data_IF_431671446242
#
_entry.id   IF_431671446242
#
_cell.length_a   1.000
_cell.length_b   1.000
_cell.length_c   1.000
_cell.angle_alpha   90.00
_cell.angle_beta   90.00
_cell.angle_gamma   90.00
#
_symmetry.space_group_name_H-M   'P 1'
#
loop_
_entity.id
_entity.type
_entity.pdbx_description
1 polymer ?
#
# COMPACT_ATOMS: atom_id res chain seq x y z
N UNK A 1 63.51 -13.26 -11.17
CA UNK A 1 62.63 -13.61 -12.39
C UNK A 1 61.11 -12.87 -11.48
N UNK A 2 60.35 -12.12 -11.35
CA UNK A 2 59.01 -11.86 -11.29
C UNK A 2 58.59 -12.08 -12.07
N UNK A 3 57.15 -13.39 -11.23
CA UNK A 3 56.32 -13.48 -12.34
C UNK A 3 55.30 -12.76 -12.19
N UNK A 4 54.97 -12.02 -13.08
CA UNK A 4 53.52 -11.02 -12.69
C UNK A 4 52.81 -11.48 -13.20
N UNK A 5 51.88 -11.70 -11.68
CA UNK A 5 50.36 -12.44 -11.52
C UNK A 5 49.77 -11.59 -12.45
N UNK A 6 49.02 -11.82 -13.80
CA UNK A 6 48.19 -11.31 -14.70
C UNK A 6 47.15 -11.04 -13.70
N UNK A 7 46.47 -9.60 -13.44
CA UNK A 7 45.54 -9.25 -12.61
C UNK A 7 43.88 -9.86 -13.44
N UNK A 8 44.07 -11.24 -13.17
CA UNK A 8 42.55 -11.42 -13.28
C UNK A 8 41.39 -10.76 -13.49
N UNK A 9 41.10 -10.04 -14.71
CA UNK A 9 39.94 -8.66 -14.84
C UNK A 9 38.69 -9.52 -14.32
N UNK A 10 38.34 -9.29 -13.00
CA UNK A 10 36.83 -9.46 -12.99
C UNK A 10 36.06 -9.13 -13.60
N UNK A 11 35.23 -10.02 -14.48
CA UNK A 11 34.75 -9.97 -15.69
C UNK A 11 33.54 -8.99 -15.78
N UNK A 12 33.19 -8.18 -14.74
CA UNK A 12 31.72 -7.89 -14.67
C UNK A 12 30.62 -8.30 -15.01
N UNK A 13 30.44 -9.53 -14.51
CA UNK A 13 28.93 -10.07 -15.02
C UNK A 13 28.15 -10.01 -14.42
N UNK A 14 26.50 -9.52 -15.32
CA UNK A 14 25.39 -8.96 -14.71
C UNK A 14 24.98 -10.03 -13.67
N UNK A 15 25.19 -9.74 -12.62
CA UNK A 15 24.11 -10.88 -11.48
C UNK A 15 22.78 -10.71 -11.26
N UNK A 16 21.72 -11.73 -12.10
CA UNK A 16 20.41 -11.89 -12.19
C UNK A 16 19.69 -12.35 -10.95
N UNK A 17 18.72 -12.47 -10.20
CA UNK A 17 18.19 -13.08 -9.25
C UNK A 17 18.32 -14.83 -8.95
N UNK A 18 19.06 -15.50 -10.12
CA UNK A 18 19.53 -16.80 -10.23
C UNK A 18 20.48 -17.13 -10.10
N UNK A 19 21.65 -15.97 -10.54
CA UNK A 19 23.43 -15.63 -10.75
C UNK A 19 23.72 -14.80 -11.79
N UNK A 20 24.74 -14.90 -12.27
CA UNK A 20 25.26 -14.52 -13.67
C UNK A 20 24.70 -14.48 -14.89
N UNK A 21 24.79 -14.23 -15.37
CA UNK A 21 23.96 -13.79 -16.56
C UNK A 21 24.60 -14.79 -17.85
N UNK A 22 23.86 -15.80 -17.75
CA UNK A 22 24.29 -17.30 -18.67
C UNK A 22 24.78 -16.91 -20.54
N UNK A 23 24.12 -15.45 -20.80
CA UNK A 23 24.57 -15.31 -22.41
C UNK A 23 26.07 -14.12 -21.84
N UNK A 24 25.90 -13.45 -21.00
CA UNK A 24 27.03 -12.90 -20.85
C UNK A 24 28.57 -13.71 -20.84
N UNK A 25 28.24 -14.40 -19.89
CA UNK A 25 29.06 -15.69 -19.47
C UNK A 25 29.69 -16.45 -20.30
N UNK A 26 28.66 -17.27 -21.39
CA UNK A 26 28.87 -17.67 -22.27
C UNK A 26 29.81 -17.15 -23.86
N UNK A 27 29.66 -16.09 -23.99
CA UNK A 27 30.09 -14.94 -24.91
C UNK A 27 31.90 -14.82 -24.76
N UNK A 28 31.69 -14.27 -23.27
CA UNK A 28 33.04 -14.39 -22.52
C UNK A 28 34.05 -15.54 -22.76
N UNK A 29 33.56 -16.31 -22.35
CA UNK A 29 34.12 -17.77 -22.78
C UNK A 29 34.76 -18.16 -24.05
N UNK A 30 33.52 -17.67 -24.65
CA UNK A 30 34.28 -17.75 -26.74
C UNK A 30 34.89 -17.22 -26.53
N UNK A 31 34.95 -15.58 -26.12
CA UNK A 31 35.88 -14.74 -26.37
C UNK A 31 37.01 -14.83 -25.99
N UNK A 32 37.26 -15.55 -24.66
CA UNK A 32 38.52 -16.20 -24.07
C UNK A 32 39.19 -17.39 -24.86
N UNK A 33 38.24 -18.39 -25.25
CA UNK A 33 38.75 -19.38 -26.16
C UNK A 33 39.21 -19.09 -27.01
N UNK A 34 38.45 -18.40 -28.13
CA UNK A 34 39.24 -17.94 -29.45
C UNK A 34 40.37 -16.96 -28.87
N UNK A 35 40.68 -16.40 -28.26
CA UNK A 35 41.79 -15.47 -27.59
C UNK A 35 43.08 -16.15 -27.29
N UNK A 36 42.68 -17.31 -26.62
CA UNK A 36 43.88 -18.50 -26.81
C UNK A 36 43.93 -19.51 -27.79
N UNK A 37 43.47 -19.51 -29.06
CA UNK A 37 43.57 -20.12 -29.77
C UNK A 37 44.47 -19.16 -30.86
N UNK A 38 44.18 -18.26 -31.04
CA UNK A 38 45.06 -16.93 -31.71
C UNK A 38 46.30 -17.15 -30.90
N UNK A 39 46.60 -17.10 -29.59
CA UNK A 39 47.94 -16.54 -29.03
C UNK A 39 48.87 -17.83 -29.28
N UNK A 40 47.75 -19.38 -28.99
CA UNK A 40 48.89 -20.84 -29.21
C UNK A 40 48.75 -20.88 -30.80
N UNK A 41 48.57 -20.24 -32.44
CA UNK A 41 48.00 -20.22 -33.24
C UNK A 41 49.99 -19.50 -34.01
N UNK A 42 49.94 -17.97 -32.79
CA UNK A 42 51.34 -17.24 -32.63
C UNK A 42 52.33 -18.11 -32.24
N UNK A 43 52.35 -18.68 -31.14
CA UNK A 43 53.08 -19.60 -30.63
C UNK A 43 53.94 -20.65 -31.75
N UNK A 44 52.48 -21.25 -32.39
CA UNK A 44 53.31 -22.74 -33.31
C UNK A 44 53.81 -21.87 -34.40
N UNK A 45 53.44 -20.80 -34.78
CA UNK A 45 54.19 -19.87 -35.76
C UNK A 45 55.85 -19.59 -35.88
N UNK A 46 55.45 -18.67 -34.38
CA UNK A 46 57.21 -18.32 -33.47
C UNK A 46 57.91 -19.37 -33.32
N UNK A 47 57.32 -20.96 -32.85
CA UNK A 47 58.33 -22.42 -33.13
C UNK A 47 58.81 -22.56 -34.20
N UNK A 48 57.71 -22.41 -35.47
CA UNK A 48 58.11 -22.40 -36.64
C UNK A 48 59.71 -22.03 -37.26
N UNK A 49 59.41 -20.73 -37.11
CA UNK A 49 60.22 -19.59 -37.46
C UNK A 49 61.50 -20.03 -36.46
N UNK A 50 61.64 -19.82 -35.41
CA UNK A 50 63.15 -20.49 -34.48
C UNK A 50 63.37 -21.94 -34.77
N UNK A 51 62.79 -22.84 -35.28
CA UNK A 51 62.88 -23.92 -35.75
C UNK A 51 63.55 -23.92 -37.46
N UNK A 52 63.17 -23.50 -38.43
CA UNK A 52 63.92 -22.52 -39.10
C UNK A 52 65.41 -22.48 -39.19
N UNK A 53 65.24 -21.29 -38.63
CA UNK A 53 66.75 -20.13 -38.06
C UNK A 53 67.37 -21.46 -37.44
N UNK A 54 66.86 -21.94 -36.63
CA UNK A 54 68.35 -22.51 -35.95
C UNK A 54 68.88 -23.67 -37.01
N UNK A 55 67.53 -24.39 -37.95
CA UNK A 55 68.51 -25.13 -39.16
C UNK A 55 69.25 -24.41 -40.16
N UNK A 56 68.97 -23.23 -40.62
CA UNK A 56 69.78 -22.02 -41.34
C UNK A 56 71.11 -22.28 -40.39
N UNK A 57 71.16 -21.98 -38.84
CA UNK A 57 72.23 -21.64 -38.55
C UNK A 57 73.37 -22.88 -38.23
N UNK A 58 72.61 -23.79 -38.24
CA UNK A 58 73.37 -25.34 -38.26
C UNK A 58 73.65 -25.66 -39.70
N UNK A 59 73.19 -25.03 -40.62
CA UNK A 59 73.18 -25.22 -42.37
C UNK A 59 74.79 -24.68 -42.31
N UNK A 60 74.97 -22.95 -41.84
CA UNK A 60 75.91 -22.47 -41.58
C UNK A 60 77.27 -23.40 -41.56
N UNK A 61 76.84 -23.42 -40.50
CA UNK A 61 77.92 -24.13 -39.40
C UNK A 61 78.47 -25.40 -39.61
N UNK A 62 77.49 -26.24 -41.13
CA UNK A 62 78.75 -26.92 -41.44
C UNK A 62 79.16 -26.83 -42.51
N UNK A 63 78.70 -25.56 -43.03
CA UNK A 63 79.65 -24.77 -44.26
C UNK A 63 80.86 -24.12 -43.61
N UNK A 64 81.10 -23.91 -42.63
CA UNK A 64 82.11 -23.20 -42.35
C UNK A 64 82.94 -24.11 -41.68
N UNK A 65 82.41 -25.60 -40.98
CA UNK A 65 83.27 -26.72 -40.87
C UNK A 65 84.14 -27.13 -41.91
N UNK A 66 83.04 -27.52 -43.35
CA UNK A 66 83.52 -28.09 -44.67
C UNK A 66 84.32 -27.10 -45.36
N UNK A 67 84.56 -25.66 -44.86
CA UNK A 67 85.46 -24.38 -45.94
C UNK A 67 86.76 -24.47 -44.78
N UNK A 68 86.88 -24.88 -43.50
CA UNK A 68 87.56 -25.12 -42.70
C UNK A 68 88.56 -26.35 -43.02
N UNK A 69 87.80 -27.05 -42.87
CA UNK A 69 88.44 -29.00 -43.55
C UNK A 69 88.84 -28.72 -44.71
N UNK A 70 88.06 -28.05 -46.09
CA UNK A 70 88.89 -27.63 -46.90
C UNK A 70 90.04 -26.91 -46.94
N UNK A 71 90.30 -25.46 -45.97
CA UNK A 71 91.52 -25.08 -45.57
C UNK A 71 92.51 -25.63 -44.98
N UNK A 72 92.54 -26.88 -44.21
CA UNK A 72 93.03 -28.11 -43.97
C UNK A 72 93.47 -28.49 -45.05
N UNK A 73 93.29 -28.73 -45.54
CA UNK A 73 93.26 -30.20 -46.59
C UNK A 73 94.44 -29.14 -47.39
N UNK A 74 94.16 -27.55 -47.74
CA UNK A 74 95.05 -26.92 -48.75
C UNK A 74 96.59 -26.66 -48.11
N UNK A 75 96.12 -26.23 -46.63
CA UNK A 75 97.35 -25.94 -45.95
C UNK A 75 98.22 -26.92 -46.01
N UNK A 76 98.08 -28.61 -45.37
CA UNK A 76 98.32 -29.42 -45.41
C UNK A 76 98.88 -29.82 -46.51
N UNK A 77 98.67 -29.73 -47.84
CA UNK A 77 99.12 -30.31 -49.32
C UNK A 77 99.68 -28.95 -49.36
N UNK A 78 100.05 -28.13 -48.97
CA UNK A 78 100.95 -26.82 -49.20
C UNK A 78 102.01 -26.66 -48.44
N UNK A 79 101.89 -27.48 -46.98
CA UNK A 79 103.10 -27.73 -46.10
C UNK A 79 103.60 -29.11 -46.59
N UNK A 80 102.98 -30.09 -46.85
CA UNK A 80 103.95 -31.32 -47.99
C UNK A 80 104.62 -30.84 -48.99
N UNK A 81 103.90 -30.01 -50.13
CA UNK A 81 104.85 -29.32 -50.82
C UNK A 81 105.51 -28.70 -50.77
N UNK A 82 106.81 -28.22 -50.10
CA UNK A 82 107.31 -28.06 -49.80
C UNK A 82 108.26 -27.02 -50.54
N UNK A 83 107.69 -26.32 -51.20
CA UNK A 83 108.44 -25.19 -52.30
C UNK A 83 108.82 -23.67 -51.04
N UNK A 84 110.28 -23.27 -51.24
CA UNK A 84 111.29 -22.16 -50.38
C UNK A 84 109.59 -21.32 -49.99
N UNK A 85 110.12 -20.93 -48.46
CA UNK A 85 109.49 -19.51 -48.22
C UNK A 85 107.58 -19.66 -47.82
N UNK A 86 107.56 -21.74 -47.82
CA UNK A 86 106.27 -21.88 -47.77
C UNK A 86 105.76 -21.24 -46.44
N UNK A 87 106.87 -21.21 -45.03
CA UNK A 87 106.40 -21.06 -43.70
C UNK A 87 106.27 -19.30 -43.63
N UNK A 88 106.57 -18.64 -44.77
CA UNK A 88 106.36 -17.11 -44.52
C UNK A 88 104.63 -16.57 -44.90
N UNK A 89 104.62 -17.88 -46.37
CA UNK A 89 103.21 -17.56 -46.84
C UNK A 89 101.92 -18.36 -45.84
N UNK A 90 102.55 -19.24 -45.31
CA UNK A 90 101.61 -19.54 -44.38
C UNK A 90 101.19 -18.71 -43.05
N UNK A 91 102.59 -17.91 -42.34
CA UNK A 91 102.53 -16.31 -41.83
C UNK A 91 101.47 -15.18 -42.02
N UNK A 92 101.60 -14.83 -43.71
CA UNK A 92 100.79 -14.15 -44.14
C UNK A 92 99.74 -14.60 -43.91
N UNK A 93 99.18 -15.24 -44.66
CA UNK A 93 97.67 -16.02 -44.61
C UNK A 93 97.03 -15.81 -43.40
N UNK A 94 97.71 -16.02 -42.05
CA UNK A 94 97.64 -15.58 -40.35
C UNK A 94 97.01 -14.47 -40.32
N UNK A 95 98.03 -13.74 -40.89
CA UNK A 95 97.92 -11.95 -40.64
C UNK A 95 96.90 -11.94 -41.37
N UNK A 96 96.37 -12.16 -42.38
CA UNK A 96 95.54 -11.94 -43.63
C UNK A 96 93.62 -12.34 -42.58
N UNK A 97 93.70 -13.60 -42.53
CA UNK A 97 92.62 -14.20 -41.79
C UNK A 97 92.70 -13.88 -40.43
N UNK A 98 93.73 -13.05 -39.84
CA UNK A 98 93.12 -12.06 -38.58
C UNK A 98 92.46 -10.82 -39.05
N UNK A 99 93.30 -10.02 -39.87
CA UNK A 99 92.59 -8.97 -40.80
C UNK A 99 91.16 -8.94 -40.74
N UNK A 100 90.84 -9.96 -41.76
CA UNK A 100 89.51 -10.65 -42.05
C UNK A 100 88.81 -10.88 -41.15
N UNK A 101 88.81 -11.48 -40.43
CA UNK A 101 88.29 -11.61 -38.93
C UNK A 101 87.71 -10.72 -38.33
N UNK A 102 88.74 -9.32 -38.23
CA UNK A 102 88.13 -8.57 -37.73
C UNK A 102 87.87 -7.51 -38.07
N UNK A 103 87.66 -7.41 -39.55
CA UNK A 103 86.33 -6.66 -40.49
C UNK A 103 85.25 -7.56 -40.22
N UNK A 104 84.95 -8.81 -39.93
CA UNK A 104 84.11 -9.54 -39.97
C UNK A 104 83.65 -9.24 -38.37
N UNK A 105 83.76 -9.51 -37.50
CA UNK A 105 83.78 -9.16 -36.12
C UNK A 105 83.13 -7.61 -36.01
N UNK A 106 84.26 -6.42 -36.39
CA UNK A 106 83.49 -5.09 -36.67
C UNK A 106 82.36 -4.89 -37.63
N UNK A 107 81.99 -5.86 -38.61
CA UNK A 107 81.02 -5.27 -39.19
C UNK A 107 79.50 -6.12 -38.74
N UNK A 108 79.78 -6.97 -37.94
CA UNK A 108 78.62 -7.80 -37.23
C UNK A 108 78.48 -7.11 -35.56
N UNK A 109 79.51 -6.13 -35.12
CA UNK A 109 79.25 -5.40 -33.81
C UNK A 109 78.40 -4.16 -34.58
N UNK A 110 79.12 -3.27 -35.75
CA UNK A 110 78.07 -2.41 -36.35
C UNK A 110 76.91 -2.70 -36.54
N UNK A 111 76.45 -3.78 -37.23
CA UNK A 111 75.02 -4.36 -37.23
C UNK A 111 74.50 -4.97 -36.24
N UNK A 112 74.86 -5.41 -35.18
CA UNK A 112 74.49 -5.69 -34.42
C UNK A 112 73.90 -4.08 -33.23
N UNK A 113 74.93 -3.21 -33.20
CA UNK A 113 74.14 -1.96 -32.60
C UNK A 113 73.42 -1.36 -33.35
N UNK A 114 72.87 -0.93 -34.73
CA UNK A 114 72.15 -0.67 -35.66
C UNK A 114 70.54 -1.68 -35.23
N UNK A 115 70.94 -2.13 -35.11
CA UNK A 115 69.54 -3.94 -34.82
C UNK A 115 68.96 -3.51 -33.26
N UNK A 116 70.17 -3.50 -32.17
CA UNK A 116 70.12 -2.70 -31.28
C UNK A 116 69.16 -1.17 -30.94
N UNK A 117 69.63 -0.34 -31.83
CA UNK A 117 69.27 1.12 -31.96
C UNK A 117 68.02 1.26 -32.22
N UNK A 118 67.61 0.17 -33.53
CA UNK A 118 66.24 0.24 -33.83
C UNK A 118 65.18 -0.25 -33.11
N UNK A 119 65.53 -1.25 -32.56
CA UNK A 119 64.71 -1.88 -31.73
C UNK A 119 64.72 -1.10 -29.71
N UNK A 120 65.37 -0.38 -29.22
CA UNK A 120 65.40 0.57 -28.30
C UNK A 120 63.93 1.90 -29.15
N UNK A 121 64.53 2.36 -30.22
CA UNK A 121 63.72 3.03 -30.83
C UNK A 121 61.90 2.83 -31.02
N UNK A 122 61.63 1.71 -31.36
CA UNK A 122 60.41 0.73 -31.91
C UNK A 122 60.10 0.89 -30.09
N UNK A 123 61.14 0.59 -29.24
CA UNK A 123 60.26 -0.03 -27.92
C UNK A 123 59.69 1.66 -27.06
N UNK A 124 60.57 2.56 -27.69
CA UNK A 124 60.11 3.80 -26.74
C UNK A 124 59.14 4.05 -27.59
N UNK A 125 59.23 4.54 -29.01
CA UNK A 125 57.82 4.82 -29.69
C UNK A 125 56.27 4.00 -29.10
N UNK A 126 56.85 2.49 -29.11
CA UNK A 126 55.86 1.84 -28.28
C UNK A 126 55.21 2.59 -27.13
N UNK A 127 56.24 2.62 -25.86
CA UNK A 127 55.46 3.20 -25.15
C UNK A 127 55.44 4.68 -24.43
N UNK A 128 55.69 4.91 -25.61
CA UNK A 128 55.24 6.29 -26.24
C UNK A 128 53.65 6.16 -25.94
N UNK A 129 53.17 5.59 -26.90
CA UNK A 129 51.65 5.25 -28.10
C UNK A 129 51.07 4.14 -26.63
N UNK A 130 51.87 3.92 -25.75
CA UNK A 130 50.36 2.88 -24.36
C UNK A 130 50.23 4.40 -23.80
N UNK A 131 51.43 5.61 -23.11
CA UNK A 131 51.21 6.23 -22.27
C UNK A 131 50.31 7.21 -22.91
N UNK A 132 49.88 7.75 -23.84
CA UNK A 132 49.19 8.50 -24.20
C UNK A 132 47.55 7.87 -24.69
N UNK A 133 47.33 6.62 -25.20
CA UNK A 133 46.33 5.88 -25.21
C UNK A 133 46.32 6.24 -23.39
N UNK A 134 46.67 5.41 -22.33
CA UNK A 134 46.32 5.45 -20.92
C UNK A 134 45.73 6.60 -20.36
N UNK A 135 46.48 7.64 -20.63
CA UNK A 135 45.96 9.10 -20.65
C UNK A 135 44.82 9.45 -21.21
N UNK A 136 44.49 9.01 -22.75
CA UNK A 136 43.21 9.46 -23.23
C UNK A 136 41.95 8.54 -22.50
N UNK A 137 42.72 7.75 -21.78
CA UNK A 137 41.39 6.41 -21.78
C UNK A 137 41.23 7.09 -19.90
N UNK A 138 41.81 7.48 -19.38
CA UNK A 138 42.05 8.08 -18.32
C UNK A 138 41.16 9.22 -17.95
N UNK A 139 41.50 10.43 -19.20
CA UNK A 139 40.61 11.63 -19.61
C UNK A 139 39.24 10.96 -20.20
N UNK A 140 38.80 10.09 -20.69
CA UNK A 140 37.09 9.72 -21.50
C UNK A 140 36.65 9.36 -19.78
N UNK A 141 37.45 8.65 -18.69
CA UNK A 141 37.16 7.55 -17.25
C UNK A 141 36.21 8.72 -17.00
N UNK A 142 37.12 10.11 -16.63
CA UNK A 142 36.71 11.35 -15.85
C UNK A 142 35.74 11.95 -16.41
N UNK A 143 35.69 12.37 -18.28
CA UNK A 143 34.69 12.79 -18.74
C UNK A 143 33.40 12.09 -18.56
N UNK A 144 33.58 10.41 -18.57
CA UNK A 144 32.17 10.01 -18.49
C UNK A 144 31.37 10.17 -17.11
N UNK A 145 32.73 9.79 -16.14
CA UNK A 145 32.23 10.42 -14.42
C UNK A 145 31.69 11.22 -13.71
N UNK A 146 32.57 12.50 -14.82
CA UNK A 146 31.55 14.33 -14.37
C UNK A 146 30.20 14.15 -15.44
N UNK A 147 29.85 13.68 -16.52
CA UNK A 147 28.75 13.95 -17.04
C UNK A 147 27.76 12.76 -16.40
N UNK A 148 28.13 11.59 -15.85
CA UNK A 148 26.84 10.43 -14.96
C UNK A 148 26.81 11.69 -13.71
N UNK A 149 27.79 11.82 -12.68
CA UNK A 149 27.75 12.99 -11.71
C UNK A 149 26.26 13.85 -12.05
N UNK A 150 26.55 14.61 -12.98
CA UNK A 150 25.72 15.92 -14.01
C UNK A 150 24.47 15.04 -13.94
N UNK A 151 24.18 14.11 -14.77
CA UNK A 151 23.00 13.53 -15.36
C UNK A 151 22.55 12.61 -13.72
N UNK A 152 23.37 12.66 -12.66
CA UNK A 152 22.64 11.98 -11.72
C UNK A 152 22.14 13.22 -10.36
N UNK A 153 22.60 14.43 -10.40
CA UNK A 153 22.21 15.64 -9.45
C UNK A 153 20.97 16.07 -10.40
N UNK A 154 20.57 15.99 -12.02
CA UNK A 154 19.83 16.58 -12.76
C UNK A 154 18.83 15.96 -11.99
N UNK A 155 18.70 14.26 -12.54
CA UNK A 155 17.70 13.50 -11.94
C UNK A 155 17.69 13.56 -10.29
N UNK A 156 18.05 13.67 -9.54
CA UNK A 156 17.79 13.74 -7.89
C UNK A 156 17.16 14.99 -7.95
N UNK A 157 17.31 15.95 -8.47
CA UNK A 157 16.57 17.80 -8.12
C UNK A 157 15.42 17.59 -8.90
N UNK A 158 15.13 16.49 -10.39
CA UNK A 158 13.81 16.24 -10.56
C UNK A 158 12.81 15.60 -9.94
N UNK A 159 13.16 14.67 -9.30
CA UNK A 159 12.96 13.49 -8.35
C UNK A 159 12.72 14.57 -7.25
N UNK A 160 13.29 15.34 -6.42
CA UNK A 160 12.93 16.70 -5.04
C UNK A 160 11.69 16.91 -5.57
N UNK A 161 11.84 17.44 -6.81
CA UNK A 161 10.65 18.75 -7.44
C UNK A 161 9.05 18.20 -7.61
N UNK A 162 9.72 16.58 -8.23
CA UNK A 162 8.12 16.18 -8.91
C UNK A 162 7.55 15.48 -6.75
N UNK A 163 8.65 15.40 -5.88
CA UNK A 163 8.20 15.45 -4.70
C UNK A 163 7.50 16.45 -3.88
N UNK A 164 7.96 17.26 -3.92
CA UNK A 164 7.28 18.68 -3.65
C UNK A 164 6.03 19.14 -4.21
N UNK A 165 6.36 18.80 -5.21
CA UNK A 165 4.60 19.32 -6.34
C UNK A 165 3.22 17.88 -5.94
N UNK A 166 3.77 16.70 -5.81
CA UNK A 166 3.16 15.87 -5.05
C UNK A 166 2.85 16.28 -3.87
N UNK A 167 3.45 16.30 -3.09
CA UNK A 167 3.10 16.79 -1.61
C UNK A 167 2.28 17.90 -1.46
N UNK A 168 2.79 18.66 -2.17
CA UNK A 168 1.90 19.89 -2.51
C UNK A 168 0.46 20.04 -3.18
N UNK A 169 -0.32 18.99 -4.12
CA UNK A 169 -1.22 18.53 -4.85
C UNK A 169 -1.86 17.78 -3.76
N UNK A 170 -1.26 16.94 -2.63
CA UNK A 170 -1.79 16.19 -1.80
C UNK A 170 -2.36 17.23 -0.52
N UNK A 171 -1.74 17.90 -0.03
CA UNK A 171 -2.42 19.04 1.12
C UNK A 171 -3.49 19.87 0.26
N UNK A 172 -3.10 20.29 -1.14
CA UNK A 172 -4.37 21.17 -1.91
C UNK A 172 -5.85 20.07 -1.41
N UNK A 173 -5.72 18.87 -2.08
CA UNK A 173 -6.90 17.98 -1.90
C UNK A 173 -7.23 17.95 -0.60
N UNK A 174 -6.35 17.59 0.21
CA UNK A 174 -6.74 17.58 1.68
C UNK A 174 -7.47 18.36 2.18
N UNK A 175 -6.86 19.95 1.81
CA UNK A 175 -7.75 21.56 2.75
C UNK A 175 -9.22 21.42 1.65
N UNK A 176 -8.98 21.26 0.39
CA UNK A 176 -10.65 21.24 -0.39
C UNK A 176 -11.34 20.02 0.66
N UNK A 177 -11.00 18.76 0.66
CA UNK A 177 -12.15 17.64 1.30
C UNK A 177 -12.48 18.33 2.80
N UNK A 178 -11.72 19.28 3.52
CA UNK A 178 -12.14 20.10 4.72
C UNK A 178 -12.58 20.46 4.77
N UNK A 179 -12.52 21.57 3.80
CA UNK A 179 -13.54 22.33 3.20
C UNK A 179 -15.19 22.21 3.16
N UNK A 180 -15.04 21.27 2.45
CA UNK A 180 -16.10 20.51 2.24
C UNK A 180 -16.67 19.41 3.10
N UNK A 181 -16.42 18.44 3.93
CA UNK A 181 -16.61 17.99 5.47
C UNK A 181 -17.27 19.02 6.16
N UNK A 182 -16.28 20.54 5.98
CA UNK A 182 -16.38 21.41 7.20
C UNK A 182 -17.99 22.29 6.83
N UNK A 183 -18.39 22.75 4.97
CA UNK A 183 -19.84 23.01 4.58
C UNK A 183 -20.31 22.02 5.05
N UNK A 184 -20.84 20.55 4.46
CA UNK A 184 -21.78 19.53 3.79
C UNK A 184 -21.54 19.47 5.54
N UNK A 185 -21.33 19.79 6.88
CA UNK A 185 -21.53 19.40 8.89
C UNK A 185 -22.36 20.83 8.99
N UNK A 186 -21.91 21.67 8.43
CA UNK A 186 -23.16 23.25 9.30
C UNK A 186 -24.36 22.99 8.18
N UNK A 187 -24.27 22.41 6.71
CA UNK A 187 -25.25 22.86 6.12
C UNK A 187 -26.48 21.21 6.86
N UNK A 188 -25.39 20.29 7.30
CA UNK A 188 -26.56 19.28 8.26
C UNK A 188 -26.93 19.81 9.44
N UNK A 189 -26.35 20.37 10.50
CA UNK A 189 -26.82 21.23 11.35
C UNK A 189 -27.65 22.41 10.96
N UNK A 190 -27.38 23.15 9.98
CA UNK A 190 -28.79 24.07 9.69
C UNK A 190 -30.16 23.10 9.68
N UNK A 191 -30.16 22.10 8.60
CA UNK A 191 -31.42 21.31 8.26
C UNK A 191 -31.75 20.43 9.70
N UNK A 192 -31.15 20.20 10.31
CA UNK A 192 -32.14 19.29 11.66
C UNK A 192 -32.51 20.52 12.86
N UNK A 193 -31.30 21.77 12.55
CA UNK A 193 -32.17 22.95 13.49
C UNK A 193 -33.62 23.40 13.28
N UNK A 194 -33.29 23.06 11.97
CA UNK A 194 -34.91 23.95 10.98
C UNK A 194 -36.01 22.52 11.65
N UNK A 195 -35.32 21.42 10.92
CA UNK A 195 -36.51 20.41 11.28
C UNK A 195 -36.67 19.80 12.78
N UNK A 196 -35.71 20.33 13.75
CA UNK A 196 -36.50 20.56 14.93
C UNK A 196 -37.22 21.34 15.75
N UNK A 197 -37.24 22.95 14.97
CA UNK A 197 -38.14 24.13 15.16
C UNK A 197 -39.27 23.66 14.74
N UNK A 198 -39.55 23.10 13.38
CA UNK A 198 -40.32 22.78 12.80
C UNK A 198 -41.44 21.93 13.74
N UNK A 199 -40.55 20.51 14.41
CA UNK A 199 -41.41 19.78 15.43
C UNK A 199 -41.63 20.26 16.24
N UNK A 200 -40.90 21.60 17.08
CA UNK A 200 -41.27 22.03 18.27
C UNK A 200 -42.41 22.89 18.28
N UNK A 201 -42.53 23.71 17.00
CA UNK A 201 -44.21 24.27 16.91
C UNK A 201 -45.19 23.53 16.02
N UNK A 202 -44.93 22.52 15.62
CA UNK A 202 -46.12 21.27 15.59
C UNK A 202 -46.39 20.71 17.05
N UNK A 203 -45.67 20.25 17.86
CA UNK A 203 -46.33 20.12 19.26
C UNK A 203 -46.20 20.90 19.73
N UNK A 204 -45.80 22.48 19.72
CA UNK A 204 -47.08 23.60 20.83
C UNK A 204 -47.84 23.72 20.00
N UNK A 205 -48.15 23.61 18.99
CA UNK A 205 -49.49 24.46 18.26
C UNK A 205 -50.60 22.59 18.73
N UNK A 206 -49.89 21.28 18.92
CA UNK A 206 -51.03 20.10 18.76
C UNK A 206 -51.49 20.32 20.42
N UNK A 207 -50.55 20.54 21.40
CA UNK A 207 -50.61 21.32 22.64
C UNK A 207 -51.46 22.02 23.00
N UNK A 208 -51.09 23.61 22.48
CA UNK A 208 -52.32 24.71 22.48
C UNK A 208 -53.71 24.11 21.79
N UNK A 209 -54.00 23.13 20.98
CA UNK A 209 -54.82 23.26 20.52
C UNK A 209 -55.54 21.90 21.60
N UNK A 210 -54.66 20.85 22.00
CA UNK A 210 -55.33 20.00 23.16
C UNK A 210 -55.79 21.16 24.03
N UNK A 211 -55.18 21.71 25.04
CA UNK A 211 -55.44 22.62 25.99
C UNK A 211 -56.65 23.03 25.55
N UNK A 212 -56.95 23.81 25.00
CA UNK A 212 -57.97 24.31 24.00
C UNK A 212 -59.59 23.48 24.23
N UNK A 213 -59.12 22.39 23.38
CA UNK A 213 -60.18 21.42 23.88
C UNK A 213 -60.68 20.21 24.94
N UNK A 214 -59.26 20.39 25.62
CA UNK A 214 -59.73 20.00 27.06
C UNK A 214 -60.49 21.25 28.05
N UNK A 215 -60.30 22.32 27.86
CA UNK A 215 -60.96 23.69 28.35
C UNK A 215 -62.26 24.18 28.03
N UNK A 216 -62.81 23.82 26.51
CA UNK A 216 -64.40 23.69 26.27
C UNK A 216 -64.77 21.82 26.50
N UNK A 217 -64.54 21.29 26.82
CA UNK A 217 -65.05 19.86 27.49
C UNK A 217 -65.21 19.82 28.87
N UNK A 218 -63.95 20.89 29.73
CA UNK A 218 -64.40 21.40 30.98
C UNK A 218 -65.59 22.20 31.23
N UNK A 219 -65.68 23.23 30.62
CA UNK A 219 -66.26 24.06 30.63
C UNK A 219 -67.85 23.73 30.31
N UNK A 220 -67.88 22.64 29.30
CA UNK A 220 -69.46 22.38 28.49
C UNK A 220 -69.66 21.22 29.62
N UNK A 221 -69.07 20.61 30.26
CA UNK A 221 -68.98 19.47 31.48
C UNK A 221 -70.00 20.46 32.45
N UNK A 222 -68.77 21.66 33.27
CA UNK A 222 -68.96 22.06 34.17
C UNK A 222 -71.21 22.81 34.28
N UNK A 223 -70.58 23.70 32.63
CA UNK A 223 -72.46 24.04 32.33
C UNK A 223 -73.54 22.98 32.14
N UNK A 224 -73.47 21.90 31.96
CA UNK A 224 -74.53 20.69 32.43
C UNK A 224 -74.51 20.35 33.52
N UNK A 225 -73.71 20.56 34.72
CA UNK A 225 -73.42 19.75 35.96
C UNK A 225 -74.39 20.88 36.10
N UNK A 226 -74.32 22.23 36.27
CA UNK A 226 -74.60 23.74 37.08
C UNK A 226 -76.22 23.68 36.94
N UNK A 227 -76.55 22.95 34.89
CA UNK A 227 -78.21 22.81 34.78
C UNK A 227 -78.87 21.88 35.17
N UNK A 228 -78.16 20.58 35.93
CA UNK A 228 -78.31 19.33 36.10
C UNK A 228 -78.94 19.45 37.69
N UNK A 229 -78.22 20.47 38.61
CA UNK A 229 -78.24 20.88 39.45
C UNK A 229 -79.20 21.75 39.68
N UNK A 230 -79.11 22.87 39.16
CA UNK A 230 -80.72 23.71 39.50
C UNK A 230 -82.20 23.56 38.72
N UNK A 231 -81.82 21.93 37.51
CA UNK A 231 -83.09 21.30 37.36
C UNK A 231 -83.73 20.70 38.69
N UNK A 232 -82.31 20.15 39.26
CA UNK A 232 -82.23 19.25 40.73
C UNK A 232 -82.73 19.86 42.15
N UNK A 233 -82.56 21.36 42.01
CA UNK A 233 -82.82 21.95 42.82
C UNK A 233 -84.04 22.31 42.81
N UNK A 234 -84.68 22.72 41.66
CA UNK A 234 -86.01 23.27 41.43
C UNK A 234 -86.94 22.09 41.05
N UNK A 235 -86.68 20.56 41.35
CA UNK A 235 -87.52 19.44 41.37
C UNK A 235 -87.83 19.91 43.01
N UNK A 236 -86.71 19.87 44.00
CA UNK A 236 -86.71 19.51 45.01
C UNK A 236 -87.76 20.98 46.01
N UNK A 237 -87.61 22.19 45.24
CA UNK A 237 -88.21 23.48 45.68
C UNK A 237 -89.41 23.39 45.40
N UNK A 238 -90.06 22.72 44.16
CA UNK A 238 -91.54 22.27 43.50
C UNK A 238 -91.84 21.16 44.67
N UNK A 239 -91.42 19.99 45.19
CA UNK A 239 -91.68 19.12 46.41
C UNK A 239 -91.77 19.46 47.53
N UNK A 240 -91.18 20.74 47.96
CA UNK A 240 -91.17 20.92 49.13
C UNK A 240 -92.51 22.08 49.13
N UNK A 241 -92.58 23.05 48.25
CA UNK A 241 -93.94 23.47 48.27
C UNK A 241 -95.06 22.76 48.23
N UNK A 242 -95.32 21.67 47.27
CA UNK A 242 -95.84 20.60 47.44
C UNK A 242 -96.45 20.19 48.45
N UNK A 243 -95.07 19.44 49.46
CA UNK A 243 -95.56 19.04 51.17
C UNK A 243 -96.15 19.85 51.86
N UNK A 244 -95.83 21.32 51.18
CA UNK A 244 -96.14 22.59 52.65
C UNK A 244 -97.67 22.60 52.32
N UNK A 245 -97.95 22.93 50.74
CA UNK A 245 -99.19 22.52 50.92
C UNK A 245 -100.01 21.40 51.59
N UNK A 246 -99.62 20.45 51.18
CA UNK A 246 -99.90 19.07 51.97
C UNK A 246 -100.19 19.07 52.88
N UNK A 247 -99.11 19.86 53.76
CA UNK A 247 -99.35 19.70 55.19
C UNK A 247 -100.22 20.79 55.84
N UNK A 248 -100.38 21.83 55.07
CA UNK A 248 -101.46 23.21 55.51
C UNK A 248 -102.62 22.41 54.86
N UNK A 249 -102.91 21.93 53.64
CA UNK A 249 -104.06 21.39 53.58
C UNK A 249 -104.84 19.72 54.57
N UNK A 250 -104.27 19.20 54.89
CA UNK A 250 -103.68 18.04 55.95
C UNK A 250 -104.48 18.69 57.17
N UNK A 251 -103.85 19.99 57.48
CA UNK A 251 -103.62 20.70 59.20
C UNK A 251 -105.18 21.37 58.60
N UNK A 252 -105.34 21.98 58.00
CA UNK A 252 -107.23 22.41 57.35
C UNK A 252 -108.03 21.40 57.60
N UNK A 253 -107.96 19.93 57.05
CA UNK A 253 -108.63 18.74 57.24
C UNK A 253 -109.00 18.69 58.66
N UNK A 254 -107.64 18.37 59.40
CA UNK A 254 -107.71 18.01 60.56
C UNK A 254 -108.18 19.16 61.39
N UNK A 255 -108.01 20.16 61.02
CA UNK A 255 -109.15 21.18 61.87
C UNK A 255 -110.49 21.03 61.49
N UNK A 256 -110.95 20.96 60.34
CA UNK A 256 -112.34 20.31 60.12
C UNK A 256 -112.85 19.18 61.02
N UNK A 257 -111.69 18.23 60.80
CA UNK A 257 -112.72 17.04 61.51
C UNK A 257 -112.13 17.23 62.73
N UNK A 258 -111.52 17.79 63.59
CA UNK A 258 -111.66 18.46 65.22
C UNK A 258 -112.86 19.19 65.36
N UNK A 259 -113.44 19.73 64.72
CA UNK A 259 -114.38 20.49 65.20
C UNK A 259 -115.34 19.81 64.41
N UNK A 260 -115.73 18.99 63.60
CA UNK A 260 -116.62 17.74 63.90
C UNK A 260 -116.90 16.98 65.07
N UNK A 261 -115.54 16.65 65.65
CA UNK A 261 -115.28 15.64 66.59
C UNK A 261 -115.80 16.31 67.72
N UNK A 262 -115.56 17.58 68.03
CA UNK A 262 -116.21 18.46 69.07
C UNK A 262 -117.72 18.99 68.95
N UNK A 263 -118.59 18.30 67.94
CA UNK A 263 -119.59 18.33 67.53
C UNK A 263 -120.40 16.99 67.56
N UNK A 264 -119.84 16.11 67.81
CA UNK A 264 -120.13 14.84 68.02
C UNK A 264 -119.77 14.14 69.39
N UNK A 265 -120.86 14.32 70.30
CA UNK A 265 -120.56 14.12 72.19
C UNK A 265 -120.95 12.64 72.11
N UNK A 266 -119.99 11.57 73.08
CA UNK A 266 -119.91 10.30 72.72
C UNK A 266 -121.00 9.58 73.26
N UNK A 267 -121.82 8.19 72.31
CA UNK A 267 -122.85 7.36 72.57
C UNK A 267 -122.36 6.41 72.65
N UNK A 268 -123.04 5.36 73.39
CA UNK A 268 -122.68 4.08 73.98
C UNK A 268 -123.19 2.50 72.64
N UNK A 269 -122.57 2.79 71.84
CA UNK A 269 -122.91 1.51 70.76
C UNK A 269 -121.59 0.80 69.86
N UNK A 270 -120.32 0.74 70.72
CA UNK A 270 -119.63 -0.64 69.99
C UNK A 270 -119.94 -1.30 70.26
N UNK A 271 -120.12 -2.72 69.45
CA UNK A 271 -120.22 -4.44 69.89
C UNK A 271 -120.29 -4.86 68.70
N UNK A 272 -119.58 -5.84 68.00
CA UNK A 272 -119.45 -7.19 67.85
C UNK A 272 -120.12 -7.16 65.75
N UNK A 273 -118.93 -7.19 65.09
CA UNK A 273 -118.69 -7.94 63.87
C UNK A 273 -117.45 -8.20 64.05
N UNK A 274 -116.95 -9.74 63.62
CA UNK A 274 -115.37 -10.04 63.08
C UNK A 274 -115.65 -11.33 62.31
N UNK A 275 -114.67 -11.29 61.52
CA UNK A 275 -114.83 -12.34 60.71
C UNK A 275 -113.34 -11.96 59.64
N UNK A 276 -112.15 -12.10 60.73
CA UNK A 276 -111.32 -13.51 60.36
C UNK A 276 -110.93 -13.98 58.94
N UNK A 277 -109.64 -15.32 58.81
CA UNK A 277 -108.81 -15.25 57.84
C UNK A 277 -109.26 -16.02 56.37
N UNK A 278 -108.22 -16.79 55.88
CA UNK A 278 -106.40 -16.23 55.49
C UNK A 278 -106.26 -16.21 54.14
N UNK A 279 -104.82 -16.61 54.24
CA UNK A 279 -104.38 -16.38 52.59
C UNK A 279 -102.59 -16.04 52.23
N UNK A 280 -102.19 -17.24 52.07
CA UNK A 280 -100.72 -17.79 52.35
C UNK A 280 -100.47 -19.13 51.54
N UNK A 281 -99.23 -19.70 50.37
CA UNK A 281 -98.36 -18.98 50.24
C UNK A 281 -97.77 -18.56 48.90
N UNK A 282 -96.61 -18.68 47.91
CA UNK A 282 -95.39 -19.53 48.06
C UNK A 282 -94.64 -19.19 46.69
N UNK A 283 -93.29 -19.12 47.04
CA UNK A 283 -92.36 -18.25 46.44
C UNK A 283 -91.39 -18.99 45.47
N UNK A 284 -90.64 -18.19 44.24
CA UNK A 284 -89.53 -18.35 43.59
C UNK A 284 -90.11 -18.99 42.31
N UNK A 285 -89.13 -19.53 41.43
CA UNK A 285 -87.26 -19.79 41.55
C UNK A 285 -86.67 -19.32 40.07
N UNK A 286 -85.27 -19.69 40.79
CA UNK A 286 -84.51 -19.70 39.40
C UNK A 286 -83.88 -18.14 38.54
N UNK A 287 -82.82 -18.33 38.04
CA UNK A 287 -81.56 -19.16 38.40
C UNK A 287 -80.13 -18.33 38.28
N UNK A 288 -79.08 -19.02 38.33
CA UNK A 288 -77.72 -18.60 38.38
C UNK A 288 -76.47 -19.16 37.07
N UNK A 289 -76.14 -18.75 36.57
CA UNK A 289 -75.09 -19.07 35.61
C UNK A 289 -73.67 -18.88 36.04
N UNK A 290 -72.94 -19.52 36.10
CA UNK A 290 -71.49 -18.99 36.54
C UNK A 290 -70.67 -19.67 35.01
N UNK A 291 -69.47 -18.59 34.88
CA UNK A 291 -68.32 -19.11 34.54
C UNK A 291 -66.88 -18.92 34.88
N UNK A 292 -66.01 -19.88 35.51
CA UNK A 292 -64.92 -19.86 36.01
C UNK A 292 -64.10 -20.01 35.33
N UNK A 293 -62.64 -19.15 34.97
CA UNK A 293 -61.59 -19.73 34.15
C UNK A 293 -60.88 -19.05 33.37
N UNK A 294 -59.95 -18.57 33.13
CA UNK A 294 -58.88 -18.57 33.91
C UNK A 294 -57.08 -17.70 33.72
N UNK A 295 -56.68 -17.18 34.62
CA UNK A 295 -55.28 -16.40 34.10
C UNK A 295 -54.43 -17.11 34.62
N UNK A 296 -53.29 -16.81 33.20
CA UNK A 296 -51.96 -16.69 33.52
C UNK A 296 -50.70 -15.90 32.82
N UNK A 297 -49.88 -15.48 33.58
CA UNK A 297 -49.41 -14.39 33.03
C UNK A 297 -47.88 -14.80 31.52
N UNK A 298 -47.74 -13.67 30.89
CA UNK A 298 -46.23 -14.05 30.14
C UNK A 298 -45.71 -12.31 30.15
N UNK A 299 -44.26 -12.47 30.23
CA UNK A 299 -43.26 -11.77 30.25
C UNK A 299 -42.86 -10.85 29.55
N UNK A 300 -42.56 -9.69 30.13
CA UNK A 300 -41.66 -8.48 29.56
C UNK A 300 -39.86 -8.55 29.23
N UNK A 301 -38.65 -8.28 28.59
CA UNK A 301 -39.06 -7.12 27.33
C UNK A 301 -38.32 -7.71 26.40
N UNK A 302 -38.45 -6.26 25.54
CA UNK A 302 -37.20 -6.58 24.14
C UNK A 302 -35.85 -6.44 24.59
N UNK A 303 -35.00 -5.91 24.05
CA UNK A 303 -34.89 -5.43 22.26
C UNK A 303 -33.46 -6.49 21.77
N UNK A 304 -33.61 -5.93 20.40
CA UNK A 304 -32.41 -6.02 19.33
C UNK A 304 -32.92 -6.83 18.07
N UNK A 305 -32.22 -6.60 16.74
CA UNK A 305 -31.41 -5.30 16.19
C UNK A 305 -32.31 -5.47 14.60
N UNK A 306 -31.96 -4.06 13.91
CA UNK A 306 -31.92 -4.31 12.74
C UNK A 306 -30.79 -4.88 11.87
N UNK A 307 -31.42 -6.25 11.04
CA UNK A 307 -29.84 -6.31 9.73
C UNK A 307 -30.21 -5.65 8.48
N UNK A 308 -28.99 -5.11 7.84
CA UNK A 308 -28.97 -4.56 6.52
C UNK A 308 -28.20 -5.29 5.64
N UNK A 309 -28.23 -5.19 4.14
CA UNK A 309 -27.08 -6.40 3.45
C UNK A 309 -26.25 -5.61 2.76
N UNK A 310 -25.19 -7.01 2.27
CA UNK A 310 -24.06 -6.96 1.25
C UNK A 310 -22.62 -6.57 2.01
N UNK A 311 -21.61 -7.17 0.92
CA UNK A 311 -21.42 -7.32 -0.01
C UNK A 311 -20.43 -8.50 -0.77
N UNK A 312 -20.77 -8.87 -2.28
CA UNK A 312 -20.18 -9.36 -2.83
C UNK A 312 -18.48 -9.21 -2.78
N UNK A 313 -18.02 -10.68 -2.82
CA UNK A 313 -16.20 -10.51 -3.31
C UNK A 313 -15.61 -10.48 -4.38
N UNK A 314 -15.15 -9.46 -5.13
CA UNK A 314 -14.54 -10.00 -6.73
C UNK A 314 -13.70 -10.64 -6.97
N UNK A 315 -13.53 -11.33 -8.10
CA UNK A 315 -12.82 -11.81 -8.39
C UNK A 315 -12.52 -11.57 -10.45
#
# INVERSE_FOLDING_TARGET
MAFQQGHDSDPGFTVVRNGFDRAQVREYVRAAEAGTERTSAQLREAQGEVAELSGQLELARREIDALTQRLDKIGTAAAAASAPNAAERAARAVVVAKAQAGEVTARAQAAAETAWASAEEASQALAERYRRLIADLEAQHTEIHAAHQVVMDQARAKVDEMTRQADARQKEVDDRAERERQRLEQQFQDQQAQRRAALDEEITTQRAAAEQEAERIVTEAQDEADKRIAHATSVVERLTALREQLADRLRGTNDLLTRSVTLLEPLEAEGEFSFDAPGAPTPGPAGPGPNTGQPSPGGKPSPGGAARPHPEPSR
#
